data_IF_127439535718
#
_entry.id   IF_127439535718
#
_cell.length_a   1.000
_cell.length_b   1.000
_cell.length_c   1.000
_cell.angle_alpha   90.00
_cell.angle_beta   90.00
_cell.angle_gamma   90.00
#
_symmetry.space_group_name_H-M   'P 1'
#
loop_
_entity.id
_entity.type
_entity.pdbx_description
1 polymer ?
#
# COMPACT_ATOMS: atom_id res chain seq x y z
N UNK A 1 -61.34 -15.34 -13.76
CA UNK A 1 -60.30 -15.69 -12.69
C UNK A 1 -58.80 -16.04 -13.83
N UNK A 2 -59.46 -17.43 -14.81
CA UNK A 2 -57.90 -17.48 -15.02
C UNK A 2 -57.39 -16.85 -16.16
N UNK A 3 -58.43 -16.14 -16.75
CA UNK A 3 -57.70 -15.31 -17.81
C UNK A 3 -56.48 -13.90 -17.14
N UNK A 4 -57.24 -13.55 -16.08
CA UNK A 4 -56.27 -12.42 -15.35
C UNK A 4 -54.79 -12.52 -14.74
N UNK A 5 -54.83 -14.18 -14.13
CA UNK A 5 -53.59 -15.29 -13.68
C UNK A 5 -52.55 -15.14 -14.90
N UNK A 6 -53.09 -15.51 -16.20
CA UNK A 6 -52.89 -15.38 -17.42
C UNK A 6 -51.95 -14.49 -17.89
N UNK A 7 -52.35 -13.32 -17.58
CA UNK A 7 -52.30 -11.80 -17.90
C UNK A 7 -51.07 -11.32 -17.20
N UNK A 8 -51.09 -11.67 -15.75
CA UNK A 8 -50.37 -11.29 -14.65
C UNK A 8 -49.28 -11.81 -14.94
N UNK A 9 -49.30 -13.16 -15.16
CA UNK A 9 -47.89 -14.22 -15.32
C UNK A 9 -47.24 -13.53 -16.78
N UNK A 10 -47.56 -13.00 -17.91
CA UNK A 10 -47.52 -12.82 -19.37
C UNK A 10 -46.29 -11.24 -18.59
N UNK A 11 -46.87 -10.29 -18.09
CA UNK A 11 -46.68 -9.00 -17.59
C UNK A 11 -45.26 -9.24 -16.71
N UNK A 12 -44.78 -10.23 -15.81
CA UNK A 12 -43.80 -10.24 -15.29
C UNK A 12 -42.91 -11.22 -16.20
N UNK A 13 -43.43 -11.98 -16.43
CA UNK A 13 -42.32 -12.73 -17.59
C UNK A 13 -41.34 -11.70 -18.83
N UNK A 14 -42.13 -10.61 -19.01
CA UNK A 14 -42.01 -9.84 -20.24
C UNK A 14 -40.98 -8.51 -19.04
N UNK A 15 -41.10 -8.35 -18.05
CA UNK A 15 -40.56 -7.68 -17.38
C UNK A 15 -38.98 -8.23 -16.93
N UNK A 16 -38.61 -9.12 -16.14
CA UNK A 16 -38.21 -10.53 -16.23
C UNK A 16 -37.30 -10.25 -17.12
N UNK A 17 -37.64 -10.40 -18.37
CA UNK A 17 -37.11 -10.43 -19.81
C UNK A 17 -36.17 -9.25 -20.31
N UNK A 18 -37.34 -8.46 -19.81
CA UNK A 18 -36.73 -6.44 -20.45
C UNK A 18 -35.31 -6.83 -19.27
N UNK A 19 -35.29 -6.47 -17.71
CA UNK A 19 -34.34 -6.45 -17.17
C UNK A 19 -33.49 -7.25 -17.58
N UNK A 20 -33.55 -8.34 -17.95
CA UNK A 20 -32.51 -9.72 -18.08
C UNK A 20 -31.61 -8.86 -19.90
N UNK A 21 -32.35 -7.96 -20.71
CA UNK A 21 -31.74 -7.30 -21.48
C UNK A 21 -31.03 -5.84 -21.12
N UNK A 22 -31.36 -5.49 -20.04
CA UNK A 22 -30.98 -4.24 -19.82
C UNK A 22 -29.48 -5.05 -19.04
N UNK A 23 -29.41 -5.91 -18.39
CA UNK A 23 -27.95 -6.29 -17.81
C UNK A 23 -27.47 -7.02 -18.75
N UNK A 24 -27.57 -7.29 -19.88
CA UNK A 24 -26.74 -7.80 -21.03
C UNK A 24 -26.22 -6.70 -22.05
N UNK A 25 -26.89 -5.48 -21.91
CA UNK A 25 -26.14 -4.29 -22.59
C UNK A 25 -25.08 -3.76 -21.93
N UNK A 26 -25.51 -3.77 -20.58
CA UNK A 26 -24.44 -3.18 -19.49
C UNK A 26 -25.10 -2.08 -18.82
N UNK A 27 -26.76 -2.10 -18.85
CA UNK A 27 -27.22 -1.29 -17.74
C UNK A 27 -27.58 -2.12 -16.16
N UNK A 28 -26.79 -2.19 -15.66
CA UNK A 28 -26.70 -3.28 -14.50
C UNK A 28 -27.66 -2.11 -13.18
N UNK A 29 -27.98 -1.13 -13.48
CA UNK A 29 -28.89 0.15 -12.14
C UNK A 29 -30.42 -0.49 -12.76
N UNK A 30 -30.79 -1.48 -13.75
CA UNK A 30 -32.38 -1.50 -13.67
C UNK A 30 -32.66 -2.50 -12.31
N UNK A 31 -33.57 -2.21 -12.02
CA UNK A 31 -34.00 -2.84 -10.76
C UNK A 31 -35.72 -3.65 -10.94
N UNK A 32 -36.22 -4.23 -10.14
CA UNK A 32 -37.43 -5.14 -10.92
C UNK A 32 -38.42 -4.60 -9.48
N UNK A 33 -39.69 -3.83 -9.64
CA UNK A 33 -40.40 -3.79 -8.71
C UNK A 33 -41.47 -4.63 -8.58
N UNK A 34 -41.65 -5.68 -8.10
CA UNK A 34 -42.87 -6.49 -7.87
C UNK A 34 -43.40 -7.00 -6.50
N UNK A 35 -44.60 -6.04 -6.31
CA UNK A 35 -44.65 -6.17 -4.81
C UNK A 35 -46.51 -7.55 -4.84
N UNK A 36 -45.78 -8.64 -5.02
CA UNK A 36 -46.48 -9.68 -5.42
C UNK A 36 -47.44 -10.64 -4.12
N UNK A 37 -46.24 -11.14 -2.77
CA UNK A 37 -46.73 -11.38 -1.76
C UNK A 37 -46.51 -13.14 -2.06
N UNK A 38 -45.80 -13.45 -3.29
CA UNK A 38 -45.13 -14.35 -3.46
C UNK A 38 -44.30 -15.14 -4.06
N UNK A 39 -43.76 -16.23 -4.40
CA UNK A 39 -42.61 -16.85 -5.20
C UNK A 39 -41.95 -15.73 -6.17
N UNK A 40 -42.67 -14.83 -6.45
CA UNK A 40 -42.58 -14.16 -7.79
C UNK A 40 -41.78 -12.42 -7.07
N UNK A 41 -42.55 -12.44 -6.18
CA UNK A 41 -41.71 -11.38 -5.62
C UNK A 41 -40.10 -11.47 -4.89
N UNK A 42 -40.08 -12.88 -4.34
CA UNK A 42 -38.74 -13.53 -3.95
C UNK A 42 -37.58 -13.78 -5.45
N UNK A 43 -38.42 -14.11 -6.13
CA UNK A 43 -37.37 -14.26 -7.28
C UNK A 43 -37.15 -12.51 -7.79
N UNK A 44 -38.23 -11.71 -7.72
CA UNK A 44 -37.48 -10.25 -8.02
C UNK A 44 -36.44 -9.96 -7.12
N UNK A 45 -36.34 -10.32 -6.16
CA UNK A 45 -35.44 -9.62 -4.97
C UNK A 45 -34.22 -10.03 -5.80
N UNK A 46 -34.48 -11.98 -6.12
CA UNK A 46 -33.10 -12.53 -6.13
C UNK A 46 -32.74 -12.21 -7.35
N UNK A 47 -32.86 -11.88 -7.93
CA UNK A 47 -32.49 -11.18 -9.39
C UNK A 47 -32.16 -9.43 -9.13
N UNK A 48 -32.71 -8.81 -8.15
CA UNK A 48 -32.32 -7.61 -8.01
C UNK A 48 -30.54 -7.61 -7.05
N UNK A 49 -30.92 -8.74 -6.14
CA UNK A 49 -29.52 -8.93 -5.17
C UNK A 49 -28.37 -9.37 -6.32
N UNK A 50 -28.62 -10.26 -7.05
CA UNK A 50 -27.46 -10.26 -8.70
C UNK A 50 -27.65 -9.12 -9.42
N UNK A 51 -28.43 -8.07 -9.78
CA UNK A 51 -27.70 -7.03 -10.32
C UNK A 51 -26.67 -5.79 -9.25
N UNK A 52 -27.57 -6.03 -7.85
CA UNK A 52 -26.64 -5.15 -6.81
C UNK A 52 -25.19 -5.79 -6.83
N UNK A 53 -25.06 -7.37 -6.90
CA UNK A 53 -23.69 -8.07 -7.00
C UNK A 53 -22.46 -7.64 -8.42
N UNK A 54 -23.28 -7.58 -9.07
CA UNK A 54 -22.38 -7.31 -10.69
C UNK A 54 -22.51 -5.94 -10.69
N UNK A 55 -23.03 -5.11 -10.26
CA UNK A 55 -22.72 -3.76 -10.50
C UNK A 55 -21.60 -2.99 -9.16
N UNK A 56 -21.48 -3.87 -8.18
CA UNK A 56 -20.37 -3.84 -7.46
C UNK A 56 -19.49 -4.14 -7.82
N UNK A 57 -19.37 -5.41 -8.12
CA UNK A 57 -17.99 -6.14 -8.86
C UNK A 57 -17.43 -5.21 -9.79
N UNK A 58 -18.96 -4.80 -10.96
CA UNK A 58 -18.05 -3.77 -12.35
C UNK A 58 -17.09 -2.53 -11.63
N UNK A 59 -17.69 -1.97 -10.59
CA UNK A 59 -17.84 -0.86 -9.88
C UNK A 59 -15.62 -1.40 -8.92
N UNK A 60 -16.17 -2.05 -8.66
CA UNK A 60 -14.41 -2.61 -8.10
C UNK A 60 -13.34 -2.69 -9.10
N UNK A 61 -13.94 -3.52 -10.70
CA UNK A 61 -12.97 -3.52 -11.46
C UNK A 61 -12.78 -2.55 -11.81
N UNK A 62 -13.51 -1.48 -12.37
CA UNK A 62 -12.99 -0.45 -12.79
C UNK A 62 -12.60 0.95 -11.95
N UNK A 63 -12.33 0.76 -10.69
CA UNK A 63 -11.59 1.51 -9.44
C UNK A 63 -9.87 0.54 -9.57
N UNK A 64 -10.04 -0.69 -9.64
CA UNK A 64 -8.75 -1.38 -9.67
C UNK A 64 -8.21 -1.12 -10.57
N UNK A 65 -8.49 -0.73 -12.36
CA UNK A 65 -8.11 -0.47 -13.60
C UNK A 65 -7.58 0.90 -13.55
N UNK A 66 -8.25 2.05 -13.22
CA UNK A 66 -7.98 2.71 -13.03
C UNK A 66 -7.12 3.39 -11.79
N UNK A 67 -6.88 2.54 -10.98
CA UNK A 67 -5.29 2.29 -9.90
C UNK A 67 -4.51 1.96 -10.70
N UNK A 68 -4.28 1.22 -11.72
CA UNK A 68 -3.41 0.54 -12.33
C UNK A 68 -2.84 1.21 -13.15
N UNK A 69 -3.66 2.02 -13.81
CA UNK A 69 -3.45 3.38 -14.66
C UNK A 69 -2.69 4.51 -14.21
N UNK A 70 -2.89 4.52 -13.70
CA UNK A 70 -2.50 5.44 -12.70
C UNK A 70 -1.18 5.51 -12.01
N UNK A 71 -0.97 3.84 -11.39
CA UNK A 71 0.43 3.73 -10.97
C UNK A 71 1.27 3.15 -12.32
N UNK A 72 0.58 2.70 -14.09
CA UNK A 72 1.67 2.55 -14.68
C UNK A 72 2.21 4.02 -15.09
N UNK A 73 1.08 4.86 -15.48
CA UNK A 73 1.65 6.34 -15.69
C UNK A 73 2.78 7.01 -14.53
N UNK A 74 2.48 7.09 -13.43
CA UNK A 74 3.44 7.38 -12.59
C UNK A 74 4.94 6.81 -12.73
N UNK A 75 4.71 5.05 -12.54
CA UNK A 75 5.92 4.42 -12.79
C UNK A 75 6.39 4.82 -14.13
N UNK A 76 6.13 5.43 -15.77
CA UNK A 76 6.78 5.70 -16.78
C UNK A 76 6.76 7.07 -16.48
N UNK A 77 6.79 7.96 -15.96
CA UNK A 77 7.38 9.22 -15.55
C UNK A 77 8.25 9.17 -14.64
N UNK A 78 8.52 8.52 -13.24
CA UNK A 78 9.42 8.49 -12.64
C UNK A 78 11.13 7.61 -12.94
N UNK A 79 10.57 6.38 -14.25
CA UNK A 79 11.37 5.97 -14.55
C UNK A 79 12.17 7.58 -16.18
N UNK A 80 11.17 8.11 -16.47
CA UNK A 80 11.81 9.06 -17.63
C UNK A 80 12.47 9.63 -17.25
N UNK A 81 12.56 10.33 -16.05
CA UNK A 81 13.12 11.45 -15.52
C UNK A 81 14.61 11.22 -15.40
N UNK A 82 15.09 10.38 -14.49
CA UNK A 82 16.68 9.79 -14.32
C UNK A 82 16.67 8.96 -16.20
N UNK A 83 16.37 8.78 -16.54
CA UNK A 83 17.22 8.55 -18.46
C UNK A 83 16.74 9.77 -18.87
N UNK A 84 16.40 10.60 -19.45
CA UNK A 84 16.51 11.45 -19.70
C UNK A 84 17.75 11.97 -19.66
N UNK A 85 17.75 12.23 -17.77
CA UNK A 85 19.24 13.08 -17.20
C UNK A 85 20.80 12.12 -17.61
N UNK A 86 20.18 10.67 -17.42
CA UNK A 86 21.78 10.07 -17.70
C UNK A 86 21.98 10.16 -19.61
N UNK A 87 20.89 10.30 -20.12
CA UNK A 87 21.28 10.67 -21.78
C UNK A 87 21.60 11.74 -21.81
N UNK A 88 21.40 12.72 -21.34
CA UNK A 88 21.84 14.01 -21.38
C UNK A 88 23.75 14.25 -21.16
N UNK A 89 23.55 13.87 -19.96
CA UNK A 89 25.07 13.65 -19.25
C UNK A 89 25.93 13.06 -20.24
N UNK A 90 25.37 11.84 -20.64
CA UNK A 90 26.46 11.39 -21.36
C UNK A 90 26.64 11.70 -22.81
N UNK A 91 25.50 12.42 -23.56
CA UNK A 91 25.62 13.43 -24.99
C UNK A 91 26.76 14.64 -24.42
N UNK A 92 26.28 15.39 -23.15
CA UNK A 92 27.48 16.41 -23.35
C UNK A 92 29.05 15.66 -23.03
N UNK A 93 29.40 14.59 -22.36
CA UNK A 93 30.58 14.32 -22.37
C UNK A 93 30.74 13.54 -23.84
N UNK A 94 29.91 13.41 -24.55
CA UNK A 94 30.02 12.51 -26.01
C UNK A 94 30.47 13.75 -26.92
N UNK A 95 30.08 14.81 -26.71
CA UNK A 95 29.99 16.03 -28.02
C UNK A 95 30.78 16.97 -27.31
N UNK A 96 31.20 17.43 -26.18
CA UNK A 96 31.88 18.36 -25.79
C UNK A 96 32.94 18.29 -25.22
N UNK A 97 34.38 19.29 -25.08
CA UNK A 97 35.57 19.14 -24.88
C UNK A 97 34.97 19.94 -23.30
N UNK A 98 35.43 18.83 -22.26
CA UNK A 98 34.87 19.43 -21.07
C UNK A 98 35.77 19.30 -20.37
N UNK A 99 36.06 20.39 -19.46
CA UNK A 99 36.88 20.32 -18.16
C UNK A 99 37.26 18.82 -17.26
N UNK A 100 38.23 18.39 -16.87
CA UNK A 100 37.95 17.18 -15.70
C UNK A 100 37.01 17.14 -14.71
N UNK A 101 36.92 18.39 -14.16
CA UNK A 101 35.94 18.95 -13.11
C UNK A 101 34.77 18.73 -13.64
N UNK A 102 34.47 18.96 -14.57
CA UNK A 102 32.44 19.37 -15.06
C UNK A 102 32.90 17.20 -15.94
N UNK A 103 33.47 16.86 -16.47
CA UNK A 103 33.61 15.28 -17.14
C UNK A 103 33.49 14.37 -15.39
N UNK A 104 33.82 14.97 -14.43
CA UNK A 104 33.84 13.99 -13.19
C UNK A 104 31.98 14.16 -12.41
N UNK A 105 31.86 15.75 -12.57
CA UNK A 105 30.63 15.73 -12.29
C UNK A 105 29.33 15.39 -13.48
N UNK A 106 29.75 15.31 -14.27
CA UNK A 106 28.77 14.50 -15.60
C UNK A 106 28.66 13.11 -14.93
N UNK A 107 29.51 12.51 -14.98
CA UNK A 107 30.13 10.65 -14.22
C UNK A 107 29.27 10.74 -13.34
N UNK A 108 28.98 11.62 -12.64
CA UNK A 108 29.01 11.21 -11.09
C UNK A 108 26.99 11.74 -11.22
N UNK A 109 26.62 12.21 -11.77
CA UNK A 109 25.13 12.23 -12.09
C UNK A 109 24.87 11.18 -13.10
N UNK A 110 25.36 10.51 -13.87
CA UNK A 110 24.98 9.54 -14.40
C UNK A 110 25.13 7.94 -13.46
N UNK A 111 25.95 8.36 -12.69
CA UNK A 111 26.28 7.04 -11.85
C UNK A 111 24.80 7.04 -10.59
N UNK A 112 24.65 8.46 -9.73
CA UNK A 112 23.78 8.68 -9.18
C UNK A 112 22.43 8.58 -9.83
N UNK A 113 21.88 8.82 -10.94
CA UNK A 113 20.57 8.65 -11.71
C UNK A 113 20.69 6.97 -12.00
N UNK A 114 21.97 6.21 -12.45
CA UNK A 114 21.89 4.92 -12.53
C UNK A 114 21.22 4.24 -11.12
N UNK A 115 22.27 4.60 -10.03
CA UNK A 115 21.67 3.86 -8.43
C UNK A 115 20.17 4.19 -8.05
N UNK A 116 19.77 5.27 -8.66
CA UNK A 116 18.35 5.63 -8.35
C UNK A 116 17.27 4.63 -9.11
N UNK A 117 17.88 4.35 -10.24
CA UNK A 117 16.91 3.36 -11.61
C UNK A 117 17.03 2.31 -10.81
N UNK A 118 18.29 1.37 -9.88
CA UNK A 118 18.49 0.03 -9.69
C UNK A 118 17.57 0.09 -8.23
N UNK A 119 17.56 1.50 -8.09
CA UNK A 119 16.88 1.17 -6.42
C UNK A 119 15.04 1.10 -6.61
N UNK A 120 14.67 1.59 -7.45
CA UNK A 120 13.23 1.86 -8.51
C UNK A 120 12.85 0.30 -8.53
N UNK A 121 13.94 -0.38 -9.76
CA UNK A 121 13.43 -1.22 -10.14
C UNK A 121 13.10 -2.58 -9.23
N UNK A 122 14.36 -2.78 -8.15
CA UNK A 122 14.29 -3.46 -6.79
C UNK A 122 12.87 -3.37 -5.81
N UNK A 123 12.09 -2.00 -5.49
CA UNK A 123 11.34 -2.26 -4.76
C UNK A 123 10.16 -2.19 -5.94
N UNK A 124 10.29 -1.94 -7.09
CA UNK A 124 8.75 -2.47 -8.26
C UNK A 124 8.61 -3.69 -7.73
N UNK A 125 10.28 -4.87 -7.87
CA UNK A 125 9.98 -5.94 -7.79
C UNK A 125 9.61 -6.40 -6.80
N UNK A 126 9.69 -5.78 -4.93
CA UNK A 126 9.29 -6.20 -3.94
C UNK A 126 8.03 -5.97 -3.83
N UNK A 127 7.03 -5.16 -4.79
CA UNK A 127 5.82 -4.73 -4.58
C UNK A 127 5.10 -5.86 -5.32
N UNK A 128 5.96 -6.42 -6.56
CA UNK A 128 5.46 -7.59 -7.60
C UNK A 128 5.36 -9.14 -6.61
N UNK A 129 6.15 -9.11 -6.08
CA UNK A 129 6.37 -10.42 -5.49
C UNK A 129 5.64 -10.28 -4.47
N UNK A 130 5.48 -9.42 -3.56
CA UNK A 130 4.22 -9.59 -2.67
C UNK A 130 2.65 -9.60 -3.28
N UNK A 131 2.73 -9.14 -4.36
CA UNK A 131 1.60 -9.05 -4.76
C UNK A 131 0.87 -10.62 -5.58
N UNK A 132 1.51 -11.21 -5.88
CA UNK A 132 1.88 -12.62 -6.56
C UNK A 132 2.18 -14.08 -5.54
N UNK A 133 2.69 -14.15 -4.56
CA UNK A 133 3.33 -15.53 -3.64
C UNK A 133 2.22 -15.41 -2.53
N UNK A 134 1.81 -17.19 -2.52
CA UNK A 134 1.06 -17.63 -1.87
C UNK A 134 1.93 -17.38 -0.80
N UNK A 135 1.95 -16.53 0.17
CA UNK A 135 2.51 -16.22 1.53
C UNK A 135 2.61 -17.10 2.63
N UNK A 136 3.09 -17.97 2.77
CA UNK A 136 3.13 -19.11 3.75
C UNK A 136 3.06 -18.41 5.17
N UNK A 137 2.49 -18.00 6.18
CA UNK A 137 2.16 -17.52 7.12
C UNK A 137 2.70 -18.36 8.31
N UNK A 138 3.63 -18.14 9.32
CA UNK A 138 3.70 -18.90 10.55
C UNK A 138 4.01 -18.21 12.12
N UNK A 139 3.36 -19.16 12.87
CA UNK A 139 3.58 -18.30 14.17
C UNK A 139 4.53 -17.91 14.57
N UNK A 140 4.82 -16.63 15.08
CA UNK A 140 6.31 -15.90 14.93
C UNK A 140 6.32 -15.06 16.08
N UNK A 141 7.06 -13.93 16.81
CA UNK A 141 7.00 -13.33 17.83
C UNK A 141 7.14 -11.69 17.12
N UNK A 142 6.41 -11.08 16.98
CA UNK A 142 6.44 -9.70 16.47
C UNK A 142 7.94 -9.17 16.94
N UNK A 143 8.26 -9.35 18.29
CA UNK A 143 9.23 -8.73 18.71
C UNK A 143 10.67 -9.26 18.11
N UNK A 144 10.77 -10.45 17.97
CA UNK A 144 11.95 -10.77 17.22
C UNK A 144 12.07 -10.24 15.62
N UNK A 145 11.46 -9.97 15.00
CA UNK A 145 11.33 -9.40 14.07
C UNK A 145 11.20 -7.64 13.82
N UNK A 146 10.79 -7.08 14.98
CA UNK A 146 11.26 -5.65 15.57
C UNK A 146 12.78 -5.54 15.95
N UNK A 147 13.82 -6.88 16.54
CA UNK A 147 14.65 -7.02 17.24
C UNK A 147 15.89 -6.89 16.17
N UNK A 148 15.29 -7.79 15.22
CA UNK A 148 16.57 -8.22 14.10
C UNK A 148 16.27 -7.00 13.65
N UNK A 149 15.67 -6.00 13.09
CA UNK A 149 15.33 -4.96 12.68
C UNK A 149 16.13 -3.83 12.53
N UNK A 150 16.03 -3.74 14.69
CA UNK A 150 16.79 -2.42 15.05
C UNK A 150 18.38 -2.74 15.34
N UNK A 151 18.67 -3.99 15.53
CA UNK A 151 20.03 -4.62 15.23
C UNK A 151 20.85 -3.78 14.38
N UNK A 152 19.98 -4.22 13.20
CA UNK A 152 20.82 -4.02 11.62
C UNK A 152 21.12 -2.21 11.45
N UNK A 153 19.40 -1.96 11.47
CA UNK A 153 19.08 -0.31 11.37
C UNK A 153 20.31 0.49 12.48
N UNK A 154 20.33 0.20 13.50
CA UNK A 154 20.79 0.83 14.66
C UNK A 154 22.39 1.76 14.60
N UNK A 155 23.08 1.09 14.63
CA UNK A 155 24.10 1.32 14.09
C UNK A 155 24.64 2.66 12.39
N UNK A 156 23.97 2.03 11.51
CA UNK A 156 23.57 3.19 10.63
C UNK A 156 22.57 4.82 10.98
N UNK A 157 22.00 4.72 11.81
CA UNK A 157 21.19 5.51 11.72
C UNK A 157 22.10 6.73 13.31
N UNK A 158 23.40 5.50 13.81
CA UNK A 158 23.54 6.48 15.25
C UNK A 158 24.69 7.40 13.94
N UNK A 159 25.14 6.82 13.09
CA UNK A 159 26.09 7.95 11.95
C UNK A 159 25.24 8.95 11.70
N UNK A 160 24.18 9.36 11.60
CA UNK A 160 23.16 10.44 11.25
C UNK A 160 22.68 11.17 12.31
N UNK A 161 23.08 11.10 13.91
CA UNK A 161 22.75 11.38 14.82
C UNK A 161 20.89 11.16 15.25
N UNK A 162 20.63 10.10 14.82
CA UNK A 162 19.71 9.02 15.33
C UNK A 162 19.56 8.40 15.92
N UNK A 163 18.71 9.06 17.43
CA UNK A 163 19.11 7.88 18.67
C UNK A 163 17.54 7.11 18.33
N UNK A 164 17.99 5.13 17.81
CA UNK A 164 16.72 4.28 18.14
C UNK A 164 16.47 3.36 19.18
N UNK A 165 15.41 3.52 19.83
CA UNK A 165 15.05 3.09 20.74
C UNK A 165 14.05 2.02 20.47
N UNK A 166 13.88 0.68 21.10
CA UNK A 166 12.92 0.16 21.41
C UNK A 166 12.85 -1.07 22.40
N UNK A 167 11.00 -0.78 22.64
CA UNK A 167 10.45 -1.67 23.62
C UNK A 167 9.37 -2.80 23.53
N UNK A 168 9.77 -3.79 23.25
CA UNK A 168 8.58 -5.00 22.27
C UNK A 168 8.32 -5.90 23.57
N UNK A 169 7.29 -5.88 23.59
CA UNK A 169 7.01 -7.20 24.36
C UNK A 169 6.62 -8.57 23.93
N UNK A 170 6.76 -9.75 23.88
CA UNK A 170 6.60 -10.96 23.04
C UNK A 170 5.11 -10.97 23.32
N UNK A 171 4.97 -11.40 21.87
CA UNK A 171 3.42 -11.72 21.30
C UNK A 171 3.99 -13.34 20.07
N UNK A 172 3.02 -13.52 19.95
CA UNK A 172 2.46 -14.74 18.63
C UNK A 172 1.67 -14.10 17.77
N UNK A 173 1.92 -13.73 16.23
CA UNK A 173 0.92 -13.31 15.43
C UNK A 173 1.60 -14.49 14.24
N UNK A 174 0.27 -15.02 13.35
CA UNK A 174 0.68 -15.16 12.09
C UNK A 174 1.43 -14.62 11.29
N UNK A 175 2.99 -14.60 10.60
CA UNK A 175 3.88 -13.97 9.80
C UNK A 175 4.62 -14.32 9.22
N UNK A 176 4.78 -14.06 8.09
CA UNK A 176 6.38 -14.13 7.14
C UNK A 176 7.42 -13.28 7.77
N UNK A 177 8.28 -13.49 8.26
CA UNK A 177 9.16 -12.62 9.14
C UNK A 177 9.73 -11.56 8.31
N UNK A 178 10.55 -12.40 7.04
CA UNK A 178 11.00 -11.41 5.98
C UNK A 178 10.30 -10.16 5.55
N UNK A 179 9.26 -10.69 5.21
CA UNK A 179 8.22 -9.90 4.84
C UNK A 179 7.90 -8.32 6.16
N UNK A 180 7.76 -9.04 7.06
CA UNK A 180 7.43 -7.94 8.41
C UNK A 180 8.52 -7.47 8.62
N UNK A 181 9.80 -7.25 8.39
CA UNK A 181 11.23 -6.89 8.90
C UNK A 181 11.11 -5.51 7.49
N UNK A 182 10.91 -6.43 6.17
CA UNK A 182 10.81 -5.04 5.05
C UNK A 182 9.83 -4.12 5.47
N UNK A 183 8.68 -4.42 6.42
CA UNK A 183 7.52 -3.27 6.43
C UNK A 183 7.94 -2.43 7.74
N UNK A 184 8.54 -2.82 8.77
CA UNK A 184 9.73 -2.46 10.02
C UNK A 184 10.55 -1.28 8.99
N UNK A 185 11.17 -1.86 8.34
CA UNK A 185 12.72 -1.23 8.22
C UNK A 185 12.09 -0.07 7.10
N UNK A 186 11.28 -0.18 6.15
CA UNK A 186 10.62 0.58 5.47
C UNK A 186 9.93 2.15 5.97
N UNK A 187 9.17 2.06 7.62
CA UNK A 187 8.63 3.08 8.11
C UNK A 187 9.81 3.58 8.92
N UNK A 188 10.80 2.62 9.35
CA UNK A 188 11.95 3.33 10.55
C UNK A 188 12.38 4.12 8.87
N UNK A 189 12.69 3.94 7.91
CA UNK A 189 13.70 4.59 6.88
C UNK A 189 13.02 5.69 6.36
N UNK A 190 11.65 6.09 6.37
CA UNK A 190 10.37 7.07 6.15
C UNK A 190 10.49 8.32 7.57
N UNK A 191 10.84 7.37 8.47
CA UNK A 191 11.18 8.28 9.91
C UNK A 191 12.17 8.89 9.71
N UNK A 192 13.47 8.11 9.41
CA UNK A 192 14.71 8.79 9.30
C UNK A 192 14.70 9.97 8.23
N UNK A 193 14.43 9.72 7.10
CA UNK A 193 14.47 10.48 6.15
C UNK A 193 13.50 12.09 6.59
N UNK A 194 12.48 11.74 7.52
CA UNK A 194 11.79 13.23 7.63
C UNK A 194 12.23 13.84 9.34
N UNK A 195 14.00 13.01 9.53
CA UNK A 195 14.33 13.91 10.44
C UNK A 195 15.71 15.04 9.56
N UNK A 196 15.78 15.96 10.55
CA UNK A 196 16.85 16.96 9.71
C UNK A 196 18.17 16.71 10.74
N UNK A 197 17.83 16.77 12.04
CA UNK A 197 19.25 16.80 13.33
C UNK A 197 18.43 15.98 14.19
N UNK A 198 19.32 15.92 15.47
CA UNK A 198 18.84 15.08 16.80
C UNK A 198 17.72 14.79 16.33
N UNK A 199 18.15 13.38 15.89
CA UNK A 199 16.52 12.62 15.66
C UNK A 199 16.52 11.48 17.07
N UNK A 200 15.03 11.28 16.89
CA UNK A 200 14.46 10.12 17.78
C UNK A 200 13.48 9.32 17.46
N UNK A 201 13.74 8.00 17.34
CA UNK A 201 12.73 6.98 16.98
C UNK A 201 12.43 6.07 17.92
N UNK A 202 11.45 6.02 17.90
CA UNK A 202 11.09 4.99 19.48
C UNK A 202 9.98 3.71 18.59
N UNK A 203 10.28 2.56 18.97
CA UNK A 203 9.61 1.45 18.47
C UNK A 203 8.83 0.79 19.80
N UNK A 204 7.59 0.50 19.97
CA UNK A 204 6.91 -0.15 21.16
C UNK A 204 6.44 -1.02 20.65
N UNK A 205 6.16 -2.43 21.39
CA UNK A 205 5.03 -3.89 20.90
C UNK A 205 4.72 -3.75 22.02
N UNK A 206 3.33 -4.22 22.00
CA UNK A 206 2.44 -4.71 23.39
C UNK A 206 1.67 -5.50 22.81
N UNK A 207 0.90 -6.42 23.37
CA UNK A 207 -0.50 -7.38 23.55
C UNK A 207 -1.44 -6.36 23.84
N UNK A 208 -2.32 -5.95 23.40
CA UNK A 208 -3.58 -5.56 23.27
C UNK A 208 -4.76 -5.79 23.11
N UNK A 209 -6.21 -6.46 24.25
CA UNK A 209 -7.62 -7.01 23.48
C UNK A 209 -7.58 -7.93 22.21
N UNK A 210 -6.39 -9.15 22.52
CA UNK A 210 -5.77 -9.95 21.54
C UNK A 210 -5.76 -9.19 20.24
N UNK A 211 -4.99 -8.25 19.87
CA UNK A 211 -3.73 -7.82 19.25
C UNK A 211 -2.85 -7.35 19.42
N UNK A 212 -1.86 -7.66 18.78
CA UNK A 212 0.35 -7.27 19.01
C UNK A 212 -0.06 -6.03 18.45
N UNK A 213 -0.14 -4.91 18.94
CA UNK A 213 -0.04 -3.48 18.59
C UNK A 213 1.58 -3.01 18.44
N UNK A 214 2.36 -2.70 17.34
CA UNK A 214 3.49 -1.61 17.33
C UNK A 214 3.14 -0.69 16.77
N UNK A 215 3.89 0.41 17.62
CA UNK A 215 3.93 1.80 17.16
C UNK A 215 5.57 2.09 17.42
N UNK A 216 5.29 2.85 15.89
CA UNK A 216 6.50 3.55 15.93
C UNK A 216 6.14 5.19 15.31
N UNK A 217 7.14 5.96 16.44
CA UNK A 217 7.21 7.35 16.27
C UNK A 217 8.68 7.79 16.36
N UNK A 218 8.26 8.98 15.36
CA UNK A 218 9.43 9.79 15.27
C UNK A 218 9.56 11.28 15.71
N UNK A 219 10.05 11.91 16.10
CA UNK A 219 10.08 13.65 15.71
C UNK A 219 10.23 14.52 14.77
N UNK A 220 10.27 13.64 13.55
CA UNK A 220 10.66 14.29 12.43
C UNK A 220 9.95 15.53 12.07
N UNK A 221 9.60 16.30 10.93
CA UNK A 221 8.58 17.50 10.22
C UNK A 221 7.55 17.24 10.41
N UNK A 222 7.01 15.71 10.80
CA UNK A 222 5.55 15.43 10.26
C UNK A 222 5.45 16.14 9.06
N UNK A 223 4.07 15.26 9.05
CA UNK A 223 3.19 16.07 7.21
C UNK A 223 1.49 16.62 7.91
N UNK A 224 0.97 17.33 7.05
CA UNK A 224 -0.22 17.89 7.34
C UNK A 224 -1.09 16.53 6.80
N UNK A 225 -2.22 16.69 8.04
CA UNK A 225 -2.61 15.67 8.05
C UNK A 225 -4.32 15.36 6.99
N UNK A 226 -4.21 16.21 5.84
CA UNK A 226 -4.81 16.15 4.72
C UNK A 226 -4.25 14.91 4.03
N UNK A 227 -2.89 14.68 3.69
CA UNK A 227 -2.10 14.23 3.43
C UNK A 227 -1.88 12.27 3.48
N UNK A 228 -2.12 12.57 5.12
CA UNK A 228 -2.00 10.86 5.43
C UNK A 228 -3.18 9.56 4.82
N UNK A 229 -4.30 10.32 3.89
CA UNK A 229 -5.21 9.47 3.27
C UNK A 229 -3.91 9.04 1.83
N UNK A 230 -3.64 9.70 1.42
CA UNK A 230 -2.46 9.39 0.00
C UNK A 230 -1.38 9.06 0.34
N UNK A 231 -0.75 9.05 1.46
CA UNK A 231 0.73 8.59 1.78
C UNK A 231 1.11 7.37 1.44
N UNK A 232 0.15 6.27 1.14
CA UNK A 232 -0.27 5.01 1.00
C UNK A 232 -0.07 4.80 -0.97
N UNK A 233 -0.49 5.70 -1.10
CA UNK A 233 -0.78 5.64 -2.78
C UNK A 233 1.10 5.65 -3.72
N UNK A 234 0.66 4.42 -4.58
CA UNK A 234 2.28 4.29 -5.19
C UNK A 234 2.82 5.50 -5.68
N UNK A 235 4.11 5.68 -5.59
CA UNK A 235 4.78 7.13 -6.47
C UNK A 235 4.19 8.11 -5.75
N UNK A 236 2.96 8.30 -4.62
CA UNK A 236 2.87 9.60 -4.20
C UNK A 236 4.15 10.17 -2.92
N UNK A 237 4.17 11.54 -2.91
CA UNK A 237 5.41 12.26 -2.25
C UNK A 237 4.77 13.63 -1.94
N UNK A 238 4.65 14.30 -0.67
CA UNK A 238 4.08 15.51 -0.15
C UNK A 238 5.19 16.26 -0.73
N UNK A 239 6.47 16.29 -0.66
CA UNK A 239 7.60 17.05 -1.62
C UNK A 239 8.40 16.16 -2.54
N UNK A 240 8.28 16.67 -3.96
CA UNK A 240 8.58 15.98 -4.99
C UNK A 240 10.47 16.13 -5.23
N UNK A 241 10.58 17.55 -4.26
CA UNK A 241 12.06 18.12 -5.07
C UNK A 241 13.16 17.42 -3.62
N UNK A 242 12.84 17.47 -2.37
CA UNK A 242 13.59 16.85 -1.64
C UNK A 242 14.04 15.27 -1.40
N UNK A 243 12.36 14.89 -1.61
CA UNK A 243 12.40 13.47 -1.74
C UNK A 243 13.05 12.82 -2.86
N UNK A 244 13.42 13.67 -4.66
CA UNK A 244 14.52 13.22 -5.08
C UNK A 244 15.57 12.87 -4.56
N UNK A 245 16.20 13.96 -4.23
CA UNK A 245 17.74 14.07 -3.40
C UNK A 245 17.56 13.05 -2.11
N UNK A 246 16.71 12.65 -1.21
CA UNK A 246 16.91 11.62 -0.62
C UNK A 246 16.49 10.35 -1.26
N UNK A 247 16.47 9.90 -2.81
CA UNK A 247 16.66 8.71 -3.57
C UNK A 247 14.94 7.77 -2.70
N UNK A 248 14.34 8.50 -2.37
CA UNK A 248 12.63 8.24 -2.39
C UNK A 248 11.70 8.01 -3.15
N UNK A 249 11.53 6.79 -3.84
CA UNK A 249 10.49 6.46 -5.25
C UNK A 249 8.82 7.04 -4.69
N UNK A 250 8.83 7.11 -3.55
CA UNK A 250 6.90 6.97 -3.71
C UNK A 250 6.53 5.32 -3.26
N UNK A 251 7.00 4.37 -2.95
CA UNK A 251 6.87 3.28 -3.10
C UNK A 251 6.76 2.74 -1.64
N UNK A 252 7.90 2.58 -0.79
CA UNK A 252 7.59 2.39 0.56
C UNK A 252 6.31 2.17 0.91
N UNK A 253 5.63 3.26 1.62
CA UNK A 253 4.41 2.98 2.25
C UNK A 253 3.37 2.18 1.48
N UNK A 254 3.46 2.03 0.06
CA UNK A 254 2.51 0.97 -0.67
C UNK A 254 3.00 -0.77 -0.53
N UNK A 255 4.19 -0.64 -0.46
CA UNK A 255 4.57 -1.89 -0.24
C UNK A 255 4.45 -2.21 1.48
N UNK A 256 4.62 -1.51 2.29
CA UNK A 256 3.76 -1.27 3.89
C UNK A 256 2.50 -2.01 3.47
N UNK A 257 1.42 -1.09 3.33
CA UNK A 257 0.61 -1.69 2.68
C UNK A 257 0.14 -2.95 2.24
N UNK A 258 0.42 -2.92 1.08
CA UNK A 258 0.59 -4.74 0.90
C UNK A 258 0.65 -5.59 1.83
N UNK A 259 1.49 -5.49 2.78
CA UNK A 259 2.37 -6.29 3.30
C UNK A 259 1.79 -6.58 4.62
N UNK A 260 0.24 -5.38 5.13
CA UNK A 260 0.16 -5.24 6.10
C UNK A 260 -1.07 -6.13 5.87
N UNK A 261 -1.91 -6.34 4.29
CA UNK A 261 -3.27 -7.19 3.71
C UNK A 261 -2.94 -8.58 3.74
N UNK A 262 -1.41 -8.86 3.48
CA UNK A 262 -1.17 -10.25 3.85
C UNK A 262 -1.30 -10.71 5.24
N UNK A 263 -0.99 -9.87 6.50
CA UNK A 263 -0.64 -9.91 7.48
C UNK A 263 -1.80 -9.81 7.89
N UNK A 264 -3.27 -9.47 7.91
CA UNK A 264 -4.24 -9.05 8.26
C UNK A 264 -4.22 -8.17 9.02
N UNK A 265 -2.90 -6.93 9.34
CA UNK A 265 -2.64 -6.17 9.52
C UNK A 265 -3.13 -4.92 9.29
N UNK A 266 -3.77 -3.75 10.17
CA UNK A 266 -3.96 -2.92 9.86
C UNK A 266 -2.97 -1.34 10.31
N UNK A 267 -3.02 -0.57 9.37
CA UNK A 267 -1.76 0.33 9.27
C UNK A 267 -2.37 2.03 9.64
N UNK A 268 -1.86 3.14 10.89
CA UNK A 268 -2.75 3.82 10.91
C UNK A 268 -1.20 4.81 11.20
N UNK A 269 -1.81 6.06 10.76
CA UNK A 269 -0.73 7.19 10.45
C UNK A 269 -1.55 8.36 11.69
N UNK A 270 -0.86 8.82 12.09
CA UNK A 270 -0.93 10.13 13.18
C UNK A 270 0.60 11.21 13.13
N UNK A 271 -0.09 12.09 12.59
CA UNK A 271 0.71 13.46 12.17
C UNK A 271 0.73 14.46 12.04
N UNK A 272 1.73 15.44 12.49
CA UNK A 272 1.14 16.81 12.62
C UNK A 272 2.51 17.55 12.52
N UNK A 273 2.50 18.79 11.36
CA UNK A 273 3.77 19.29 11.05
C UNK A 273 4.57 20.07 12.32
N UNK A 274 5.88 19.70 12.33
CA UNK A 274 6.95 19.82 12.99
C UNK A 274 6.91 19.11 14.77
N UNK A 275 5.68 17.65 14.81
CA UNK A 275 6.11 17.23 15.93
C UNK A 275 6.03 15.59 15.39
N UNK A 276 6.40 15.54 14.73
CA UNK A 276 7.01 14.36 13.92
C UNK A 276 5.48 13.20 13.68
N UNK A 277 5.89 11.78 13.43
CA UNK A 277 4.86 10.52 13.27
C UNK A 277 4.68 9.70 13.73
N UNK A 278 3.62 9.27 13.99
CA UNK A 278 2.94 8.37 14.81
C UNK A 278 2.56 7.34 13.75
N UNK A 279 3.34 5.88 13.46
CA UNK A 279 2.52 4.58 12.76
C UNK A 279 2.35 3.72 13.72
N UNK A 280 0.83 2.92 13.51
CA UNK A 280 0.39 2.13 14.34
C UNK A 280 0.32 1.00 13.31
N UNK A 281 0.59 0.11 14.17
CA UNK A 281 0.39 -1.10 13.07
C UNK A 281 -0.49 -2.33 14.35
N UNK A 282 -1.37 -3.02 14.38
CA UNK A 282 -2.11 -3.76 15.09
C UNK A 282 -2.11 -5.00 14.11
N UNK A 283 -1.86 -6.18 14.37
CA UNK A 283 -2.00 -7.68 14.08
C UNK A 283 -2.83 -8.59 15.25
N UNK A 284 -3.48 -9.26 14.29
CA UNK A 284 -3.97 -10.34 14.95
C UNK A 284 -2.82 -10.94 16.29
N UNK A 285 -3.35 -11.29 17.25
CA UNK A 285 -2.64 -11.91 18.56
C UNK A 285 -3.10 -13.30 18.76
N UNK A 286 -2.18 -13.93 18.29
CA UNK A 286 -2.62 -15.98 18.56
C UNK A 286 -2.69 -16.25 19.83
N UNK A 287 -3.32 -16.35 20.47
CA UNK A 287 -3.33 -16.97 21.98
C UNK A 287 -2.39 -18.36 21.79
N UNK A 288 -0.96 -18.36 22.61
CA UNK A 288 -0.37 -19.50 22.53
C UNK A 288 -1.52 -20.23 23.00
N UNK A 289 -1.67 -21.69 22.20
CA UNK A 289 -2.36 -22.74 22.77
C UNK A 289 -1.40 -23.46 23.71
N UNK A 290 -2.29 -23.37 25.27
CA UNK A 290 -1.00 -23.76 26.33
C UNK A 290 -0.97 -25.34 26.17
N UNK A 291 0.49 -25.57 25.69
CA UNK A 291 0.77 -26.89 25.80
C UNK A 291 0.83 -27.19 26.80
N UNK A 292 -0.24 -28.02 27.66
CA UNK A 292 -0.37 -29.22 28.38
C UNK A 292 0.33 -30.31 28.80
N UNK A 293 1.72 -30.29 28.94
CA UNK A 293 2.72 -31.38 29.04
C UNK A 293 1.52 -32.29 29.80
#
# INVERSE_FOLDING_TARGET
>A
HLSLRRQRQMCIRDRLSSLAQHISHGDYSARLHIHSGDEIEALANDFNNMADTIEDNISELHFSMEKQEQFMGSFAHELKTPMTSIIGYADLLRSQNMSEDETNEAANYIFSEGKRLESLSLKLLDLLVVKNQETILTPTDPALAVRNVINVMKPELAKEHITLKSSCRKGCCMMDIDLFQSLIINIIDNARKAIDDNGLIHVAGTVRDDNYVIIIKDNGRGMPPEEITRISEAFYRIDKSRSRAQGGAGLGLAICSKIAEIHQAKIKYKSAVGRGTVVTITLPNIKEAAHHE
#
